data_IF_255821979661
#
_entry.id   IF_255821979661
#
_cell.length_a   1.000
_cell.length_b   1.000
_cell.length_c   1.000
_cell.angle_alpha   90.00
_cell.angle_beta   90.00
_cell.angle_gamma   90.00
#
_symmetry.space_group_name_H-M   'P 1'
#
loop_
_entity.id
_entity.type
_entity.pdbx_description
1 polymer ?
#
# COMPACT_ATOMS: atom_id res chain seq x y z
N UNK A 1 -2.18 13.07 5.84
CA UNK A 1 -1.22 12.00 5.32
C UNK A 1 0.13 12.66 5.73
N UNK A 2 0.65 11.99 6.91
CA UNK A 2 1.95 12.22 7.36
C UNK A 2 3.15 12.07 6.09
N UNK A 3 3.79 12.39 6.69
CA UNK A 3 4.96 12.31 5.29
C UNK A 3 5.88 10.37 5.05
N UNK A 4 5.70 10.18 6.40
CA UNK A 4 5.55 8.61 6.20
C UNK A 4 5.01 8.24 5.93
N UNK A 5 3.63 8.14 5.68
CA UNK A 5 2.86 7.40 5.08
C UNK A 5 2.36 7.99 3.85
N UNK A 6 3.07 9.08 3.47
CA UNK A 6 3.62 9.11 1.90
C UNK A 6 4.69 8.16 1.11
N UNK A 7 5.49 8.21 2.16
CA UNK A 7 6.95 7.45 1.59
C UNK A 7 6.22 5.99 1.61
N UNK A 8 5.76 5.25 2.72
CA UNK A 8 5.16 4.14 2.33
C UNK A 8 4.39 4.01 1.43
N UNK A 9 3.23 4.73 0.65
CA UNK A 9 2.22 4.31 -0.01
C UNK A 9 3.07 4.68 -0.94
N UNK A 10 4.33 5.80 -1.67
CA UNK A 10 5.52 5.19 -2.60
C UNK A 10 5.98 4.42 -2.68
N UNK A 11 6.55 3.62 -1.65
CA UNK A 11 7.31 2.38 -1.48
C UNK A 11 5.95 1.15 -1.88
N UNK A 12 4.90 1.44 -1.57
CA UNK A 12 4.09 0.10 -1.94
C UNK A 12 3.42 0.40 -3.22
N UNK A 13 3.85 1.60 -4.14
CA UNK A 13 3.07 1.63 -5.13
C UNK A 13 4.06 0.89 -6.20
N UNK A 14 5.71 1.21 -5.61
CA UNK A 14 7.04 1.09 -5.91
C UNK A 14 6.46 -0.70 -6.58
N UNK A 15 6.39 -1.38 -5.15
CA UNK A 15 6.48 -2.88 -4.84
C UNK A 15 5.35 -3.02 -6.20
N UNK A 16 4.40 -2.76 -5.69
CA UNK A 16 3.15 -3.27 -7.04
C UNK A 16 3.39 -3.16 -8.46
N UNK A 17 4.69 -1.99 -8.68
CA UNK A 17 4.64 -2.18 -10.32
C UNK A 17 6.10 -3.11 -10.54
N UNK A 18 6.88 -3.53 -9.58
CA UNK A 18 7.66 -4.80 -9.00
C UNK A 18 6.72 -6.27 -9.12
N UNK A 19 5.51 -6.31 -9.42
CA UNK A 19 4.37 -7.47 -8.85
C UNK A 19 5.03 -8.06 -7.56
N UNK A 20 5.80 -7.23 -6.55
CA UNK A 20 6.02 -7.93 -5.46
C UNK A 20 4.99 -7.36 -4.38
N UNK A 21 3.56 -8.14 -4.67
CA UNK A 21 2.53 -7.44 -4.33
C UNK A 21 2.35 -7.90 -2.78
N UNK A 22 2.59 -8.68 -2.18
CA UNK A 22 2.80 -9.18 -0.38
C UNK A 22 3.75 -8.24 -0.23
N UNK A 23 4.70 -7.32 -0.43
CA UNK A 23 5.58 -6.62 -0.24
C UNK A 23 4.96 -4.87 -0.34
N UNK A 24 4.22 -4.58 -0.98
CA UNK A 24 3.36 -3.87 -1.71
C UNK A 24 2.02 -3.80 -0.63
N UNK A 25 1.25 -5.00 0.13
CA UNK A 25 0.73 -4.79 0.76
C UNK A 25 0.95 -4.75 2.25
N UNK A 26 1.45 -5.03 2.80
CA UNK A 26 2.43 -4.73 3.90
C UNK A 26 2.59 -3.02 4.53
N UNK A 27 3.92 -2.71 3.20
CA UNK A 27 3.68 -1.07 2.90
C UNK A 27 2.30 -0.24 2.89
N UNK A 28 1.11 -0.87 2.40
CA UNK A 28 0.14 0.19 2.47
C UNK A 28 -0.43 -0.25 3.94
N UNK A 29 -0.28 -1.28 4.14
CA UNK A 29 -0.91 -1.57 5.69
C UNK A 29 0.13 -0.64 7.08
N UNK A 30 1.54 -0.50 6.36
CA UNK A 30 1.87 -0.13 7.37
C UNK A 30 1.53 1.77 7.48
N UNK A 31 1.35 2.16 6.22
CA UNK A 31 0.86 3.16 5.80
C UNK A 31 -0.55 3.57 6.61
N UNK A 32 -1.29 2.56 6.39
CA UNK A 32 -2.91 3.19 7.14
C UNK A 32 -2.46 3.11 8.91
N UNK A 33 -1.59 2.22 9.00
CA UNK A 33 -1.06 2.79 10.81
C UNK A 33 -1.55 4.07 11.12
N UNK A 34 -0.35 4.85 10.10
CA UNK A 34 0.07 6.24 10.12
C UNK A 34 -1.14 6.85 9.30
N UNK A 35 -2.03 6.92 8.84
CA UNK A 35 -3.03 7.71 7.98
C UNK A 35 -4.11 6.39 7.53
N UNK A 36 -4.59 6.57 8.93
CA UNK A 36 -6.08 5.78 8.93
C UNK A 36 -7.83 5.83 8.31
N UNK A 37 -7.49 7.04 7.88
CA UNK A 37 -8.29 8.08 7.55
C UNK A 37 -8.00 8.12 6.03
N UNK A 38 -6.76 7.93 5.31
CA UNK A 38 -6.58 7.90 3.98
C UNK A 38 -7.41 6.57 3.05
N UNK A 39 -8.53 6.68 2.47
CA UNK A 39 -9.06 5.75 1.39
C UNK A 39 -8.57 5.02 0.38
N UNK A 40 -7.55 5.84 -0.10
CA UNK A 40 -6.44 5.55 -1.10
C UNK A 40 -5.40 4.38 -0.55
N UNK A 41 -4.97 4.19 0.92
CA UNK A 41 -4.56 2.96 1.33
C UNK A 41 -5.08 1.87 1.19
N UNK A 42 -6.18 2.21 1.72
CA UNK A 42 -6.92 1.38 1.71
C UNK A 42 -7.78 0.14 -0.08
N UNK A 43 -7.79 1.11 -0.88
CA UNK A 43 -8.06 0.84 -2.07
C UNK A 43 -6.30 0.58 -2.81
N UNK A 44 -5.20 0.73 -2.60
CA UNK A 44 -4.79 0.09 -3.29
C UNK A 44 -3.82 -0.89 -2.28
N UNK A 45 -4.27 -1.29 -0.76
CA UNK A 45 -4.10 -2.36 -0.53
C UNK A 45 -5.08 -3.84 -0.90
N UNK A 46 -6.57 -3.71 -1.09
CA UNK A 46 -7.50 -4.19 -1.80
C UNK A 46 -7.24 -4.32 -3.73
N UNK A 47 -6.55 -3.66 -4.03
CA UNK A 47 -5.41 -3.74 -5.07
C UNK A 47 -4.58 -5.22 -5.44
N UNK A 48 -3.72 -4.54 -4.21
CA UNK A 48 -2.80 -6.01 -3.95
C UNK A 48 -3.46 -6.89 -3.56
N UNK A 49 -4.62 -7.23 -2.83
CA UNK A 49 -5.06 -8.85 -2.69
C UNK A 49 -5.74 -9.04 -4.02
N UNK A 50 -6.35 -8.59 -4.89
CA UNK A 50 -6.82 -8.47 -6.29
C UNK A 50 -5.83 -9.51 -7.38
N UNK A 51 -4.50 -8.37 -6.87
CA UNK A 51 -3.17 -8.77 -8.05
C UNK A 51 -2.49 -9.96 -7.58
N UNK A 52 -2.61 -10.47 -6.30
CA UNK A 52 -2.22 -11.92 -5.68
C UNK A 52 -3.22 -13.10 -6.01
N UNK A 53 -4.35 -12.99 -6.09
CA UNK A 53 -5.31 -14.05 -6.04
C UNK A 53 -5.60 -14.18 -7.54
N UNK A 54 -4.84 -13.40 -8.61
CA UNK A 54 -5.20 -13.76 -10.12
C UNK A 54 -4.12 -13.98 -10.78
#
# INVERSE_FOLDING_TARGET
>A
MSEEARRLKDEGNTFFQERQYLKAYYSYSDAILLDNNNAVLYANRAACRLAMNQ
#
